data_IF_209120442264
#
_entry.id   IF_209120442264
#
_cell.length_a   1.000
_cell.length_b   1.000
_cell.length_c   1.000
_cell.angle_alpha   90.00
_cell.angle_beta   90.00
_cell.angle_gamma   90.00
#
_symmetry.space_group_name_H-M   'P 1'
#
loop_
_entity.id
_entity.type
_entity.pdbx_description
1 polymer ?
#
# COMPACT_ATOMS: atom_id res chain seq x y z
N UNK A 1 -27.60 -1.43 -19.49
CA UNK A 1 -28.71 -0.91 -18.82
C UNK A 1 -28.22 0.14 -18.03
N UNK A 2 -29.02 1.34 -17.93
CA UNK A 2 -28.81 2.32 -16.81
C UNK A 2 -29.67 2.07 -15.14
N UNK A 3 -29.34 2.65 -14.28
CA UNK A 3 -29.88 2.45 -13.06
C UNK A 3 -31.36 2.04 -13.29
N UNK A 4 -31.60 1.07 -11.98
CA UNK A 4 -33.00 0.89 -11.75
C UNK A 4 -32.89 1.61 -10.27
N UNK A 5 -34.78 1.32 -10.10
CA UNK A 5 -34.74 1.53 -8.79
C UNK A 5 -34.78 0.48 -7.82
N UNK A 6 -34.37 0.47 -6.66
CA UNK A 6 -34.41 -0.89 -5.53
C UNK A 6 -34.60 -0.28 -4.44
N UNK A 7 -35.20 -1.44 -3.80
CA UNK A 7 -35.96 -1.67 -2.48
C UNK A 7 -34.71 -0.97 -1.48
N UNK A 8 -35.40 -0.13 -0.70
CA UNK A 8 -34.49 0.41 0.18
C UNK A 8 -34.61 0.10 1.89
N UNK A 9 -35.96 -1.21 1.87
CA UNK A 9 -36.37 -1.49 2.61
C UNK A 9 -36.01 -2.91 2.53
N UNK A 10 -36.92 -4.04 3.66
CA UNK A 10 -37.06 -5.90 3.77
C UNK A 10 -38.13 -5.94 4.16
N UNK A 11 -39.21 -6.85 4.38
CA UNK A 11 -40.11 -7.30 4.97
C UNK A 11 -39.74 -7.98 6.41
N UNK A 12 -40.24 -7.30 7.11
CA UNK A 12 -39.92 -8.25 8.73
C UNK A 12 -40.05 -9.33 8.63
N UNK A 13 -41.22 -10.20 8.34
CA UNK A 13 -41.57 -11.58 8.10
C UNK A 13 -40.60 -12.16 7.44
N UNK A 14 -39.24 -11.34 6.15
CA UNK A 14 -38.69 -12.28 5.45
C UNK A 14 -37.27 -12.08 6.12
N UNK A 15 -37.00 -11.25 6.93
CA UNK A 15 -35.73 -10.66 7.74
C UNK A 15 -36.36 -10.01 9.09
N UNK A 16 -36.37 -11.03 10.31
CA UNK A 16 -37.04 -10.56 11.37
C UNK A 16 -36.29 -9.59 12.81
N UNK A 17 -34.86 -9.20 11.90
CA UNK A 17 -34.01 -8.23 12.41
C UNK A 17 -33.41 -7.28 11.66
N UNK A 18 -33.17 -6.07 12.55
CA UNK A 18 -32.41 -4.79 11.68
C UNK A 18 -33.39 -3.45 11.96
N UNK A 19 -32.75 -2.33 11.58
CA UNK A 19 -32.88 -1.15 11.81
C UNK A 19 -34.68 -0.77 11.47
N UNK A 20 -35.58 -0.63 12.26
CA UNK A 20 -36.83 0.00 12.16
C UNK A 20 -36.87 0.99 10.80
N UNK A 21 -37.58 1.06 9.72
CA UNK A 21 -38.23 1.90 8.82
C UNK A 21 -38.78 3.02 9.50
N UNK A 22 -38.86 4.24 9.91
CA UNK A 22 -39.90 5.18 10.53
C UNK A 22 -40.91 4.95 9.95
N UNK A 23 -42.22 4.59 10.78
CA UNK A 23 -43.27 4.84 10.45
C UNK A 23 -44.00 3.42 9.45
N UNK A 24 -43.29 2.88 9.29
CA UNK A 24 -43.26 1.38 8.84
C UNK A 24 -43.00 0.29 9.71
N UNK A 25 -43.60 0.00 10.27
CA UNK A 25 -43.91 -1.24 11.29
C UNK A 25 -43.28 -2.84 10.46
N UNK A 26 -43.99 -2.90 9.37
CA UNK A 26 -43.35 -4.22 8.71
C UNK A 26 -42.34 -4.22 8.26
N UNK A 27 -41.44 -3.34 8.35
CA UNK A 27 -40.23 -3.35 7.34
C UNK A 27 -38.99 -3.06 8.41
N UNK A 28 -37.93 -3.36 7.90
CA UNK A 28 -36.60 -2.99 8.39
C UNK A 28 -35.79 -2.26 6.89
N UNK A 29 -34.69 -1.54 7.40
CA UNK A 29 -33.97 -1.08 6.52
C UNK A 29 -32.75 -2.08 6.14
N UNK A 30 -32.74 -2.03 4.32
CA UNK A 30 -31.87 -2.15 4.16
C UNK A 30 -30.49 -2.39 4.55
N UNK A 31 -29.59 -3.31 4.37
CA UNK A 31 -28.56 -3.03 5.44
C UNK A 31 -27.68 -2.15 4.62
N UNK A 32 -27.41 -2.20 3.22
CA UNK A 32 -26.54 -0.89 2.88
C UNK A 32 -27.18 0.60 2.87
N UNK A 33 -28.57 0.42 3.52
CA UNK A 33 -28.87 2.19 3.42
C UNK A 33 -28.36 2.34 4.98
N UNK A 34 -28.02 1.41 5.67
CA UNK A 34 -27.55 1.63 7.54
C UNK A 34 -26.14 1.33 7.54
N UNK A 35 -26.02 1.04 7.06
CA UNK A 35 -24.42 0.75 6.66
C UNK A 35 -23.58 1.70 5.63
N UNK A 36 -23.82 2.32 5.10
CA UNK A 36 -23.00 3.51 3.77
C UNK A 36 -22.92 4.51 4.77
N UNK A 37 -24.05 4.79 5.97
CA UNK A 37 -24.17 6.38 7.03
C UNK A 37 -22.52 6.09 7.37
N UNK A 38 -22.05 4.95 8.06
CA UNK A 38 -20.60 4.91 8.41
C UNK A 38 -19.81 6.06 8.58
N UNK A 39 -19.72 6.19 6.78
CA UNK A 39 -18.51 7.29 6.20
C UNK A 39 -18.77 8.42 7.07
N UNK A 40 -19.82 9.06 7.47
CA UNK A 40 -20.14 9.84 7.99
C UNK A 40 -20.43 9.95 9.06
N UNK A 41 -21.30 8.64 9.91
CA UNK A 41 -21.60 8.70 11.52
C UNK A 41 -19.85 8.38 12.02
N UNK A 42 -19.09 8.10 11.82
CA UNK A 42 -17.79 8.15 12.52
C UNK A 42 -16.68 9.03 12.23
N UNK A 43 -17.53 9.89 11.35
CA UNK A 43 -16.95 11.53 11.68
C UNK A 43 -17.32 12.48 12.53
N UNK A 44 -18.58 12.24 13.11
CA UNK A 44 -20.02 12.58 14.02
C UNK A 44 -20.78 13.16 13.51
N UNK A 45 -21.21 13.26 12.56
CA UNK A 45 -22.22 13.72 12.09
C UNK A 45 -23.35 12.61 12.74
N UNK A 46 -24.76 13.61 12.57
CA UNK A 46 -25.07 14.25 12.04
C UNK A 46 -24.83 16.10 13.12
N UNK A 47 -24.37 15.22 14.47
CA UNK A 47 -23.60 16.22 15.04
C UNK A 47 -22.53 17.37 14.36
N UNK A 48 -22.43 18.84 14.60
CA UNK A 48 -21.49 20.16 14.40
C UNK A 48 -20.06 19.41 14.77
N UNK A 49 -19.34 18.05 13.92
CA UNK A 49 -18.42 17.69 14.67
C UNK A 49 -16.99 18.78 13.19
N UNK A 50 -16.50 18.71 14.34
CA UNK A 50 -14.94 19.52 13.94
C UNK A 50 -13.91 18.22 12.65
N UNK A 51 -14.63 16.90 13.17
CA UNK A 51 -13.95 15.49 12.50
C UNK A 51 -15.01 15.72 10.71
N UNK A 52 -16.03 15.75 11.10
CA UNK A 52 -16.87 15.89 9.94
C UNK A 52 -16.72 17.16 8.93
N UNK A 53 -16.16 18.52 9.44
CA UNK A 53 -15.89 19.54 8.62
C UNK A 53 -14.76 19.68 8.24
N UNK A 54 -13.89 18.36 8.55
CA UNK A 54 -12.12 18.45 8.36
C UNK A 54 -11.91 17.42 7.55
N UNK A 55 -13.20 16.76 7.24
CA UNK A 55 -12.85 15.29 6.48
C UNK A 55 -13.57 14.78 5.22
N UNK A 56 -14.87 15.69 5.08
CA UNK A 56 -16.00 14.89 4.37
C UNK A 56 -15.69 16.34 3.68
N UNK A 57 -15.62 16.53 2.44
CA UNK A 57 -15.92 15.11 1.79
C UNK A 57 -14.46 14.45 1.29
N UNK A 58 -14.84 12.91 1.87
CA UNK A 58 -13.65 12.50 1.24
C UNK A 58 -12.82 11.49 0.51
N UNK A 59 -12.66 10.40 0.44
CA UNK A 59 -11.71 9.81 -0.68
C UNK A 59 -12.79 8.02 -0.06
N UNK A 60 -13.39 7.44 -0.97
CA UNK A 60 -13.22 5.99 -0.38
C UNK A 60 -12.54 4.51 -1.03
N UNK A 61 -11.99 3.84 -0.76
CA UNK A 61 -12.08 2.68 -1.53
C UNK A 61 -12.69 1.88 -0.99
N UNK A 62 -13.15 1.16 -2.01
CA UNK A 62 -13.98 -0.28 -2.09
C UNK A 62 -13.63 -1.48 -3.14
N UNK A 63 -13.51 -2.72 -3.27
CA UNK A 63 -13.80 -3.59 -4.21
C UNK A 63 -15.27 -3.55 -5.30
N UNK A 64 -14.72 -3.99 -6.29
CA UNK A 64 -15.61 -3.86 -7.07
C UNK A 64 -17.23 -4.23 -7.45
N UNK A 65 -17.41 -5.57 -6.27
CA UNK A 65 -18.60 -6.01 -5.96
C UNK A 65 -19.47 -5.09 -5.40
N UNK A 66 -18.56 -3.74 -4.78
CA UNK A 66 -19.61 -2.52 -3.99
C UNK A 66 -19.41 -1.70 -4.87
N UNK A 67 -19.42 -1.31 -6.27
CA UNK A 67 -19.09 -0.39 -7.38
C UNK A 67 -20.29 0.04 -7.22
N UNK A 68 -21.74 -0.34 -7.25
CA UNK A 68 -23.36 0.06 -7.23
C UNK A 68 -23.38 0.71 -5.81
N UNK A 69 -22.78 0.45 -4.50
CA UNK A 69 -23.47 0.71 -3.78
C UNK A 69 -22.70 1.95 -3.20
N UNK A 70 -21.47 2.27 -3.85
CA UNK A 70 -20.59 3.12 -3.09
C UNK A 70 -20.63 3.99 -4.23
N UNK A 71 -21.06 3.79 -5.90
CA UNK A 71 -21.07 4.91 -7.06
C UNK A 71 -22.72 5.96 -7.15
N UNK A 72 -23.34 4.78 -6.66
CA UNK A 72 -25.03 5.07 -6.88
C UNK A 72 -25.44 5.58 -6.11
N UNK A 73 -25.43 3.97 -4.79
CA UNK A 73 -26.70 4.03 -3.75
C UNK A 73 -26.08 5.03 -2.65
N UNK A 74 -24.69 4.86 -2.51
CA UNK A 74 -24.53 6.42 -1.59
C UNK A 74 -24.61 8.02 -2.13
N UNK A 75 -24.08 7.66 -2.93
CA UNK A 75 -24.56 9.11 -3.47
C UNK A 75 -25.82 9.71 -4.11
N UNK A 76 -26.54 9.02 -4.21
CA UNK A 76 -28.39 9.39 -3.70
C UNK A 76 -28.55 9.53 -2.59
N UNK A 77 -28.03 9.16 -1.55
CA UNK A 77 -28.25 8.74 -0.36
C UNK A 77 -27.72 10.53 0.32
N UNK A 78 -26.33 10.80 -0.29
CA UNK A 78 -26.25 12.00 0.23
C UNK A 78 -26.96 13.39 -0.44
N UNK A 79 -26.94 12.93 -1.57
CA UNK A 79 -27.67 14.02 -2.72
C UNK A 79 -29.64 14.04 -2.10
N UNK A 80 -29.95 13.35 -1.49
CA UNK A 80 -31.24 13.07 -0.98
C UNK A 80 -31.35 13.94 0.66
N UNK A 81 -29.98 13.98 1.06
CA UNK A 81 -29.94 14.20 2.85
C UNK A 81 -29.40 15.87 2.73
N UNK A 82 -29.11 16.41 1.48
CA UNK A 82 -28.26 17.53 0.89
C UNK A 82 -27.08 17.72 1.08
N UNK A 83 -26.31 16.47 1.55
CA UNK A 83 -24.74 16.66 1.87
C UNK A 83 -23.89 16.63 0.78
N UNK A 84 -22.75 17.16 0.41
CA UNK A 84 -21.73 16.64 -0.18
C UNK A 84 -21.45 15.39 -0.65
N UNK A 85 -21.64 15.11 -1.93
CA UNK A 85 -20.91 13.65 -2.58
C UNK A 85 -19.34 13.41 -2.46
N UNK A 86 -18.98 12.17 -2.64
CA UNK A 86 -17.69 12.10 -1.82
C UNK A 86 -16.82 12.26 -2.61
N UNK A 87 -15.37 12.58 -2.28
CA UNK A 87 -14.60 13.26 -3.81
C UNK A 87 -14.52 12.62 -4.77
N UNK A 88 -14.11 11.43 -4.35
CA UNK A 88 -13.27 10.08 -4.66
C UNK A 88 -13.82 9.12 -4.14
N UNK A 89 -13.83 8.05 -5.38
CA UNK A 89 -14.14 6.40 -5.07
C UNK A 89 -13.07 6.14 -6.16
N UNK A 90 -12.10 5.03 -4.87
CA UNK A 90 -11.18 4.48 -5.79
C UNK A 90 -11.78 2.87 -6.03
N UNK A 91 -12.00 2.60 -6.44
CA UNK A 91 -13.03 0.95 -6.92
C UNK A 91 -11.66 -0.41 -7.34
N UNK A 92 -11.03 -0.78 -6.61
CA UNK A 92 -9.71 -2.48 -6.72
C UNK A 92 -11.02 -3.17 -7.56
N UNK A 93 -9.68 -4.13 -8.04
CA UNK A 93 -10.48 -5.72 -8.61
C UNK A 93 -10.25 -6.68 -8.05
N UNK A 94 -11.13 -7.50 -7.82
CA UNK A 94 -10.58 -8.88 -7.02
C UNK A 94 -9.33 -9.82 -7.25
N UNK A 95 -8.92 -9.83 -5.90
CA UNK A 95 -7.48 -11.16 -5.77
C UNK A 95 -8.21 -12.50 -5.90
N UNK A 96 -7.84 -13.43 -7.02
CA UNK A 96 -7.82 -14.69 -7.09
C UNK A 96 -6.48 -15.13 -6.42
N UNK A 97 -6.53 -16.40 -6.31
CA UNK A 97 -5.52 -17.49 -5.57
C UNK A 97 -5.55 -18.36 -6.78
N UNK A 98 -4.06 -18.66 -7.79
CA UNK A 98 -3.65 -19.26 -8.54
C UNK A 98 -4.77 -20.09 -9.70
N UNK A 99 -5.18 -18.86 -10.19
CA UNK A 99 -6.36 -18.36 -11.27
C UNK A 99 -7.85 -18.59 -10.91
N UNK A 100 -7.69 -18.60 -9.74
CA UNK A 100 -9.15 -19.25 -8.97
C UNK A 100 -9.55 -17.93 -8.16
N UNK A 101 -11.16 -17.89 -7.87
CA UNK A 101 -11.63 -17.44 -7.16
C UNK A 101 -11.74 -17.95 -5.70
N UNK A 102 -11.04 -16.65 -4.73
CA UNK A 102 -11.10 -18.05 -3.43
C UNK A 102 -12.45 -18.16 -2.88
N UNK A 103 -12.88 -19.50 -2.11
CA UNK A 103 -13.87 -19.49 -1.50
C UNK A 103 -13.28 -20.56 -0.39
N UNK A 104 -14.30 -20.40 0.61
CA UNK A 104 -13.81 -21.53 1.26
C UNK A 104 -14.13 -22.81 0.93
N UNK A 105 -15.08 -22.97 0.20
CA UNK A 105 -15.31 -24.45 -0.36
C UNK A 105 -14.44 -24.82 -1.14
N UNK A 106 -13.85 -24.03 -1.82
CA UNK A 106 -12.58 -24.73 -2.30
C UNK A 106 -10.82 -24.95 -1.71
N UNK A 107 -11.32 -24.04 -0.42
CA UNK A 107 -10.08 -24.55 0.42
C UNK A 107 -8.25 -23.62 -0.09
N UNK A 108 -9.25 -22.39 -1.40
CA UNK A 108 -7.88 -22.04 -1.49
C UNK A 108 -7.83 -20.32 -0.84
N UNK A 109 -8.87 -20.31 -0.17
CA UNK A 109 -8.58 -19.21 0.51
C UNK A 109 -7.00 -18.40 1.37
N UNK A 110 -6.52 -17.80 0.90
CA UNK A 110 -5.25 -16.83 1.47
C UNK A 110 -5.75 -16.16 2.58
N UNK A 111 -5.04 -16.35 3.74
CA UNK A 111 -4.86 -16.04 5.03
C UNK A 111 -3.42 -14.92 5.04
N UNK A 112 -3.77 -13.37 5.26
CA UNK A 112 -2.93 -12.21 5.37
C UNK A 112 -2.10 -12.36 6.31
N UNK A 113 -2.43 -12.86 7.75
CA UNK A 113 -1.82 -12.87 8.98
C UNK A 113 -0.85 -14.32 8.89
N UNK A 114 -0.84 -15.33 7.70
CA UNK A 114 -0.34 -16.37 7.47
C UNK A 114 1.30 -15.58 6.56
N UNK A 115 0.36 -14.87 5.45
CA UNK A 115 1.96 -14.51 4.43
C UNK A 115 2.71 -13.59 5.41
N UNK A 116 2.16 -12.51 6.48
CA UNK A 116 2.91 -11.67 6.90
C UNK A 116 3.92 -12.36 7.82
N UNK A 117 3.71 -13.52 8.47
CA UNK A 117 4.10 -14.24 9.47
C UNK A 117 5.05 -15.43 8.85
N UNK A 118 4.58 -15.71 7.44
CA UNK A 118 5.86 -16.32 6.27
C UNK A 118 6.96 -15.55 5.58
N UNK A 119 6.62 -14.22 5.65
CA UNK A 119 7.68 -13.03 4.61
C UNK A 119 7.63 -12.33 5.21
N UNK A 120 7.21 -11.34 6.44
CA UNK A 120 6.59 -10.49 6.76
C UNK A 120 6.12 -9.03 6.06
N UNK A 121 5.66 -8.20 6.95
CA UNK A 121 4.40 -7.31 6.36
C UNK A 121 4.65 -6.48 5.15
N UNK A 122 6.32 -6.51 5.26
CA UNK A 122 6.23 -5.02 4.08
C UNK A 122 6.49 -6.27 2.85
N UNK A 123 7.07 -7.64 3.11
CA UNK A 123 6.96 -7.94 2.09
C UNK A 123 5.99 -8.34 1.06
N UNK A 124 4.73 -8.68 1.71
CA UNK A 124 3.07 -8.73 1.40
C UNK A 124 2.59 -7.85 0.81
N UNK A 125 2.91 -6.73 1.70
CA UNK A 125 2.82 -5.09 0.72
C UNK A 125 2.92 -5.02 -0.29
N UNK A 126 4.66 -4.99 -0.69
CA UNK A 126 5.54 -5.33 -1.89
C UNK A 126 4.65 -5.82 -2.78
N UNK A 127 4.30 -7.26 -2.46
CA UNK A 127 3.84 -8.35 -3.65
C UNK A 127 2.39 -7.61 -3.95
N UNK A 128 1.47 -7.42 -2.90
CA UNK A 128 0.60 -6.48 -3.16
C UNK A 128 -0.06 -5.73 -4.19
N UNK A 129 1.03 -4.52 -4.12
CA UNK A 129 1.07 -3.23 -4.56
C UNK A 129 1.81 -2.70 -5.70
N UNK A 130 2.67 -4.02 -6.18
CA UNK A 130 3.73 -4.23 -6.84
C UNK A 130 3.28 -5.19 -7.99
N UNK A 131 2.77 -6.41 -7.98
CA UNK A 131 2.07 -7.58 -9.01
C UNK A 131 0.84 -7.63 -9.13
N UNK A 132 0.04 -6.85 -8.38
CA UNK A 132 -1.77 -6.67 -8.79
C UNK A 132 -1.64 -5.16 -9.37
N UNK A 133 -2.66 -5.47 -10.58
CA UNK A 133 -3.01 -4.27 -11.00
C UNK A 133 -3.80 -3.51 -10.06
N UNK A 134 -4.26 -2.36 -9.96
CA UNK A 134 -4.74 -1.60 -9.17
C UNK A 134 -6.30 -1.12 -9.06
N UNK A 135 -7.13 -1.02 -10.19
CA UNK A 135 -8.11 -1.07 -10.60
C UNK A 135 -8.55 -2.64 -11.42
N UNK A 136 -7.87 -3.81 -11.68
CA UNK A 136 -7.84 -5.01 -12.32
C UNK A 136 -8.13 -6.17 -11.41
N UNK A 137 -9.06 -7.37 -11.65
CA UNK A 137 -8.51 -8.25 -11.33
C UNK A 137 -6.92 -8.59 -11.08
N UNK A 138 -6.37 -9.17 -9.90
CA UNK A 138 -5.09 -10.12 -9.67
C UNK A 138 -5.17 -11.41 -9.66
N UNK A 139 -4.14 -12.06 -9.43
CA UNK A 139 -3.85 -13.48 -9.10
C UNK A 139 -2.85 -13.36 -7.99
N UNK A 140 -3.20 -14.02 -6.86
CA UNK A 140 -2.09 -14.48 -6.04
C UNK A 140 -1.39 -15.93 -6.14
N UNK A 141 -0.20 -15.49 -5.94
CA UNK A 141 0.59 -17.03 -6.69
C UNK A 141 1.61 -17.07 -5.79
N UNK A 142 1.74 -18.28 -5.06
CA UNK A 142 2.84 -18.06 -3.46
C UNK A 142 4.38 -18.26 -4.20
N UNK A 143 4.62 -18.77 -5.50
CA UNK A 143 5.71 -18.58 -6.16
C UNK A 143 6.20 -17.52 -6.70
N UNK A 144 5.31 -16.87 -7.25
CA UNK A 144 5.24 -15.38 -7.38
C UNK A 144 5.87 -14.64 -6.53
N UNK A 145 5.13 -14.84 -5.41
CA UNK A 145 5.61 -14.25 -4.20
C UNK A 145 7.10 -14.20 -3.79
N UNK A 146 7.21 -15.54 -3.40
CA UNK A 146 8.93 -15.88 -3.62
C UNK A 146 9.68 -15.23 -4.67
N UNK A 147 9.06 -15.44 -5.75
CA UNK A 147 10.10 -15.11 -6.83
C UNK A 147 10.55 -13.62 -6.57
N UNK A 148 9.59 -12.67 -6.37
CA UNK A 148 9.89 -11.35 -6.09
C UNK A 148 10.53 -10.78 -4.82
N UNK A 149 10.12 -11.66 -3.98
CA UNK A 149 10.88 -11.91 -2.60
C UNK A 149 12.51 -12.26 -2.78
N UNK A 150 12.72 -12.66 -3.58
CA UNK A 150 13.87 -12.89 -3.63
C UNK A 150 14.93 -12.16 -4.67
N UNK A 151 14.03 -12.08 -5.55
CA UNK A 151 14.97 -10.97 -6.62
C UNK A 151 14.97 -9.13 -6.34
N UNK A 152 14.08 -9.28 -6.00
CA UNK A 152 13.66 -7.64 -5.50
C UNK A 152 14.16 -7.16 -4.45
N UNK A 153 13.61 -8.02 -3.68
CA UNK A 153 13.27 -7.73 -1.83
C UNK A 153 14.48 -8.46 -1.40
N UNK A 154 15.15 -8.94 -1.63
CA UNK A 154 16.69 -9.55 -0.94
C UNK A 154 17.85 -9.44 -1.90
N UNK A 155 17.41 -9.50 -3.62
CA UNK A 155 19.16 -9.77 -3.86
C UNK A 155 18.81 -7.79 -4.50
N UNK A 156 17.75 -7.59 -4.96
CA UNK A 156 18.45 -5.97 -5.52
C UNK A 156 18.85 -4.89 -4.27
N UNK A 157 17.46 -5.04 -3.39
CA UNK A 157 16.95 -3.85 -2.51
C UNK A 157 18.04 -3.76 -1.06
N UNK A 158 17.74 -5.23 -0.60
CA UNK A 158 18.77 -6.05 0.81
C UNK A 158 19.84 -6.55 0.77
N UNK A 159 20.37 -6.71 -0.67
CA UNK A 159 21.94 -6.69 -0.99
C UNK A 159 22.74 -5.31 -1.11
N UNK A 160 21.82 -4.53 -1.90
CA UNK A 160 23.00 -3.17 -1.94
C UNK A 160 22.75 -2.74 -0.66
N UNK A 161 21.70 -2.20 -0.12
CA UNK A 161 22.18 -1.88 1.75
C UNK A 161 23.36 -2.43 2.55
N UNK A 162 23.44 -3.84 2.30
CA UNK A 162 23.82 -4.29 3.38
C UNK A 162 25.45 -4.48 2.54
N UNK A 163 25.55 -4.36 1.15
CA UNK A 163 27.39 -4.06 0.83
C UNK A 163 27.92 -2.64 0.91
N UNK A 164 26.70 -2.06 0.64
CA UNK A 164 27.21 -0.09 1.05
C UNK A 164 27.44 -0.02 2.48
N UNK A 165 27.03 -0.33 3.55
CA UNK A 165 26.66 -0.16 5.48
C UNK A 165 28.08 -1.09 5.49
N UNK A 166 28.55 -2.30 4.52
CA UNK A 166 29.55 -2.96 5.09
C UNK A 166 30.81 -1.93 4.62
N UNK A 167 31.22 -1.61 3.86
CA UNK A 167 31.47 -0.75 3.02
C UNK A 167 31.91 0.90 3.97
N UNK A 168 31.04 0.97 4.39
CA UNK A 168 30.79 2.39 4.99
C UNK A 168 31.35 2.14 6.43
N UNK A 169 31.17 0.73 6.87
CA UNK A 169 31.83 0.46 8.70
C UNK A 169 33.38 0.18 8.40
N UNK A 170 33.47 -0.06 7.51
CA UNK A 170 35.10 -1.14 7.28
C UNK A 170 35.57 0.58 7.11
N UNK A 171 35.11 1.24 6.67
CA UNK A 171 35.55 2.97 6.43
C UNK A 171 35.37 3.93 7.42
N UNK A 172 35.02 3.26 8.25
CA UNK A 172 34.70 4.00 9.40
C UNK A 172 34.11 5.73 9.42
N UNK A 173 33.15 5.84 8.33
CA UNK A 173 32.49 7.21 8.08
C UNK A 173 31.22 7.17 9.30
N UNK A 174 31.33 8.19 9.21
CA UNK A 174 30.31 8.83 10.70
C UNK A 174 29.54 10.13 9.21
N UNK A 175 28.44 9.43 9.19
CA UNK A 175 27.19 10.57 7.92
C UNK A 175 26.28 11.30 8.66
N UNK A 176 26.02 12.60 8.31
CA UNK A 176 24.76 13.56 9.28
C UNK A 176 23.58 12.95 8.96
N UNK A 177 22.73 12.87 9.87
CA UNK A 177 21.48 12.65 10.00
C UNK A 177 20.57 13.78 9.28
N UNK A 178 21.28 14.77 9.10
CA UNK A 178 20.31 15.97 8.60
C UNK A 178 20.23 15.28 6.91
N UNK A 179 19.31 14.96 6.46
CA UNK A 179 18.36 14.85 5.09
C UNK A 179 17.24 15.45 5.27
N UNK A 180 16.89 15.93 4.10
CA UNK A 180 15.24 16.20 3.75
C UNK A 180 15.26 15.62 2.20
N UNK A 181 13.98 15.11 1.91
CA UNK A 181 13.53 14.22 0.87
C UNK A 181 12.22 14.89 0.82
N UNK A 182 11.91 15.21 -0.51
CA UNK A 182 10.31 14.85 -0.78
C UNK A 182 10.13 13.96 -1.94
N UNK A 183 8.91 14.01 -2.35
CA UNK A 183 8.45 12.57 -3.21
C UNK A 183 8.90 13.19 -4.65
N UNK A 184 9.74 12.32 -5.49
CA UNK A 184 9.77 12.57 -6.73
C UNK A 184 8.70 12.97 -7.51
N UNK A 185 8.95 13.44 -8.61
CA UNK A 185 7.50 14.05 -9.13
C UNK A 185 6.77 12.87 -9.87
N UNK A 186 7.21 11.65 -10.43
CA UNK A 186 6.39 10.67 -10.90
C UNK A 186 6.21 9.68 -10.03
N UNK A 187 6.99 9.46 -9.00
CA UNK A 187 6.55 8.47 -7.12
C UNK A 187 5.09 9.20 -7.17
N UNK A 188 4.76 10.81 -6.71
CA UNK A 188 3.85 11.24 -6.67
C UNK A 188 2.53 11.42 -7.17
N UNK A 189 2.96 11.85 -8.66
CA UNK A 189 1.60 11.59 -10.10
C UNK A 189 1.11 10.03 -9.75
N UNK A 190 2.20 9.27 -9.96
CA UNK A 190 1.58 7.49 -9.33
C UNK A 190 1.10 7.12 -8.40
N UNK A 191 1.38 7.70 -7.69
CA UNK A 191 0.53 7.62 -5.81
C UNK A 191 -0.47 8.92 -5.90
N UNK A 192 -0.79 9.77 -6.44
CA UNK A 192 -2.18 9.98 -6.13
C UNK A 192 -3.14 9.93 -7.61
N UNK A 193 -2.34 9.34 -8.66
CA UNK A 193 -3.47 8.30 -9.06
C UNK A 193 -3.81 6.73 -9.37
N UNK A 194 -2.92 6.39 -7.60
CA UNK A 194 -2.92 5.14 -7.71
C UNK A 194 -2.37 3.61 -8.75
N UNK A 195 -1.65 4.45 -8.99
CA UNK A 195 -0.61 3.35 -9.86
C UNK A 195 0.61 2.87 -9.19
N UNK A 196 0.01 2.13 -8.01
CA UNK A 196 1.23 1.63 -6.98
C UNK A 196 1.89 0.87 -7.53
N UNK A 197 1.65 0.41 -8.21
CA UNK A 197 2.61 -0.76 -9.54
C UNK A 197 3.60 0.04 -10.28
N UNK A 198 2.91 1.15 -10.80
CA UNK A 198 4.01 1.89 -12.03
C UNK A 198 4.79 2.79 -11.03
N UNK A 199 4.39 3.16 -9.84
CA UNK A 199 5.23 4.29 -8.91
C UNK A 199 6.56 3.20 -8.04
N UNK A 200 6.47 1.80 -7.91
CA UNK A 200 6.93 0.90 -7.33
C UNK A 200 8.22 0.59 -8.65
N UNK A 201 7.56 0.50 -9.98
CA UNK A 201 8.59 0.04 -11.25
C UNK A 201 9.35 1.15 -11.17
N UNK A 202 9.27 2.78 -10.94
CA UNK A 202 9.77 3.98 -11.17
C UNK A 202 10.80 3.67 -9.85
N UNK A 203 10.69 3.27 -8.60
CA UNK A 203 11.46 3.47 -7.68
C UNK A 203 12.87 2.39 -7.88
N UNK A 204 11.96 0.84 -8.27
CA UNK A 204 12.81 0.10 -8.94
C UNK A 204 13.90 0.24 -9.86
N UNK A 205 13.54 0.81 -10.81
CA UNK A 205 14.62 1.61 -11.63
C UNK A 205 15.90 2.45 -11.12
N UNK A 206 15.62 3.11 -9.79
CA UNK A 206 16.51 3.96 -9.04
C UNK A 206 17.65 2.85 -8.64
N UNK A 207 16.68 1.84 -8.09
CA UNK A 207 17.48 1.03 -7.18
C UNK A 207 18.56 -0.31 -8.03
N UNK A 208 17.91 0.18 -9.66
CA UNK A 208 18.78 -1.15 -10.19
C UNK A 208 20.11 0.14 -10.91
N UNK A 209 19.89 1.24 -11.05
CA UNK A 209 20.61 2.34 -11.79
C UNK A 209 22.03 2.19 -10.67
N UNK A 210 21.36 2.30 -8.79
CA UNK A 210 22.47 2.41 -8.22
C UNK A 210 23.48 1.11 -8.19
N UNK A 211 22.64 0.10 -7.99
CA UNK A 211 23.13 -1.16 -7.91
C UNK A 211 24.03 -1.60 -9.13
N UNK A 212 24.20 -0.95 -10.43
CA UNK A 212 24.45 -0.40 -11.57
C UNK A 212 25.98 0.17 -11.62
N UNK A 213 25.56 1.46 -10.89
CA UNK A 213 26.59 2.22 -10.63
C UNK A 213 27.69 2.06 -9.43
N UNK A 214 27.65 1.17 -8.40
CA UNK A 214 27.87 0.62 -7.49
C UNK A 214 29.12 -0.86 -8.07
N UNK A 215 28.68 -1.42 -9.05
CA UNK A 215 29.31 -2.78 -9.88
C UNK A 215 30.14 -1.88 -10.31
N UNK A 216 30.27 -0.68 -11.80
CA UNK A 216 30.72 -0.12 -12.68
C UNK A 216 32.47 0.34 -11.93
N UNK A 217 32.11 1.53 -10.56
CA UNK A 217 32.25 1.92 -10.13
C UNK A 217 33.36 0.83 -8.98
N UNK A 218 33.15 -0.59 -8.83
CA UNK A 218 34.14 -1.79 -7.82
C UNK A 218 34.52 -0.81 -6.60
N UNK A 219 33.88 -0.18 -5.87
CA UNK A 219 34.19 0.22 -4.11
C UNK A 219 35.43 -0.59 -3.97
N UNK A 220 35.43 -1.88 -4.14
CA UNK A 220 36.18 -2.39 -3.02
C UNK A 220 37.49 -2.85 -3.52
N UNK A 221 37.66 -2.39 -4.83
CA UNK A 221 38.85 -2.18 -5.64
C UNK A 221 39.55 -1.02 -5.20
N UNK A 222 38.84 0.32 -4.69
CA UNK A 222 39.29 1.65 -4.90
C UNK A 222 39.66 2.11 -3.38
N UNK A 223 40.96 2.75 -3.50
CA UNK A 223 41.59 3.80 -2.66
C UNK A 223 40.69 4.48 -1.47
N UNK A 224 40.63 4.34 -0.30
CA UNK A 224 39.88 4.81 0.99
C UNK A 224 39.68 5.90 0.63
N UNK A 225 39.89 7.36 -0.27
CA UNK A 225 40.15 8.83 -0.26
C UNK A 225 38.60 8.84 -1.64
N UNK A 226 39.16 8.09 -2.41
CA UNK A 226 38.15 7.55 -3.62
C UNK A 226 36.87 7.03 -3.50
N UNK A 227 36.84 5.99 -2.50
CA UNK A 227 35.64 4.94 -2.20
C UNK A 227 34.92 5.91 -1.73
N UNK A 228 35.26 6.76 -0.19
CA UNK A 228 34.45 7.24 0.60
C UNK A 228 33.55 8.28 0.26
N UNK A 229 34.13 9.38 -0.92
CA UNK A 229 33.40 10.16 -2.26
C UNK A 229 32.42 9.53 -2.78
N UNK A 230 32.88 8.37 -3.10
CA UNK A 230 31.26 8.00 -3.96
C UNK A 230 30.37 7.00 -2.91
N UNK A 231 30.94 6.05 -1.68
CA UNK A 231 29.75 6.09 -0.97
C UNK A 231 29.34 7.25 -0.19
N UNK A 232 29.49 8.05 -0.02
CA UNK A 232 28.55 9.45 0.48
C UNK A 232 27.29 9.81 -0.48
N UNK A 233 27.94 9.51 -2.16
CA UNK A 233 26.83 9.60 -3.33
C UNK A 233 26.13 8.48 -3.07
N UNK A 234 26.33 7.42 -3.13
CA UNK A 234 25.16 5.90 -2.90
C UNK A 234 24.29 6.30 -1.76
N UNK A 235 24.52 6.34 -1.19
CA UNK A 235 24.12 6.88 0.63
C UNK A 235 22.89 7.34 0.16
N UNK A 236 23.26 8.53 -0.04
CA UNK A 236 21.99 9.74 -0.32
C UNK A 236 21.39 9.07 -0.91
N UNK A 237 21.56 8.15 -2.81
CA UNK A 237 20.58 7.61 -2.93
C UNK A 237 19.91 6.60 -2.31
N UNK A 238 20.51 5.72 -1.19
CA UNK A 238 19.78 4.33 -1.05
C UNK A 238 18.52 5.14 -0.07
N UNK A 239 19.51 6.53 0.70
CA UNK A 239 18.17 7.41 1.62
C UNK A 239 16.94 7.92 1.05
N UNK A 240 17.61 8.56 -0.20
CA UNK A 240 16.12 9.26 -1.27
C UNK A 240 15.12 7.78 -1.35
N UNK A 241 15.95 6.54 -1.99
CA UNK A 241 14.87 5.73 -2.37
C UNK A 241 14.40 4.90 -1.27
N UNK A 242 15.25 4.82 0.52
CA UNK A 242 13.94 4.78 0.98
C UNK A 242 13.27 5.63 1.50
N UNK A 243 13.11 6.87 1.29
CA UNK A 243 12.00 7.58 1.26
C UNK A 243 10.89 7.83 0.49
N UNK A 244 10.67 7.89 -1.02
CA UNK A 244 10.36 6.73 -1.93
C UNK A 244 9.27 5.09 -1.37
N UNK A 245 10.00 4.98 -0.47
CA UNK A 245 9.43 3.40 -0.21
C UNK A 245 8.83 3.81 0.66
N UNK A 246 8.79 4.62 1.50
CA UNK A 246 8.29 5.03 3.18
C UNK A 246 6.38 4.45 2.85
N UNK A 247 5.60 5.04 1.46
CA UNK A 247 4.04 4.49 1.48
C UNK A 247 4.08 3.03 1.39
N UNK A 248 4.91 2.29 0.67
CA UNK A 248 4.75 1.19 0.48
C UNK A 248 5.45 0.19 1.35
N UNK A 249 6.42 0.01 2.17
CA UNK A 249 7.67 -0.78 3.04
C UNK A 249 7.52 0.42 4.17
N UNK A 250 6.92 0.78 5.19
CA UNK A 250 7.06 1.46 5.79
C UNK A 250 8.30 0.91 6.62
N UNK A 251 8.24 -0.15 7.41
CA UNK A 251 9.10 -0.94 8.23
C UNK A 251 10.21 -1.00 7.30
N UNK A 252 10.44 -1.14 6.27
CA UNK A 252 11.78 -1.16 5.70
C UNK A 252 12.96 0.21 5.27
N UNK A 253 11.32 1.28 5.19
CA UNK A 253 11.68 2.42 4.91
C UNK A 253 12.45 3.05 6.03
N UNK A 254 12.04 3.30 7.32
CA UNK A 254 12.20 3.65 8.30
C UNK A 254 13.89 2.57 9.03
N UNK A 255 13.79 1.08 8.74
CA UNK A 255 15.24 0.44 9.00
C UNK A 255 16.16 1.14 8.49
N UNK A 256 16.05 1.14 7.00
CA UNK A 256 16.80 1.61 5.68
C UNK A 256 17.67 2.84 6.50
N UNK A 257 16.84 4.12 6.98
CA UNK A 257 16.98 5.61 6.40
C UNK A 257 17.55 5.13 8.34
N UNK A 258 17.63 4.62 9.09
CA UNK A 258 17.96 4.61 10.84
C UNK A 258 19.92 4.15 10.43
N UNK A 259 19.69 2.67 9.55
CA UNK A 259 20.84 1.92 9.24
C UNK A 259 22.07 2.90 8.40
N UNK A 260 21.85 4.01 7.63
CA UNK A 260 21.90 5.02 6.67
C UNK A 260 22.53 6.27 7.57
N UNK A 261 22.55 6.16 8.82
CA UNK A 261 22.46 7.63 9.73
C UNK A 261 23.49 7.37 10.52
N UNK A 262 24.01 8.55 11.19
CA UNK A 262 25.30 8.27 12.26
C UNK A 262 26.39 7.27 12.25
N UNK A 263 26.94 6.18 12.82
CA UNK A 263 27.83 5.81 12.79
C UNK A 263 27.59 4.61 12.81
N UNK A 264 27.60 4.05 11.30
CA UNK A 264 26.92 2.92 10.42
C UNK A 264 27.88 1.64 11.20
N UNK A 265 26.93 0.26 11.25
CA UNK A 265 27.44 -0.96 11.22
C UNK A 265 26.66 -1.66 10.47
N UNK A 266 27.64 -2.45 10.29
CA UNK A 266 26.91 -3.82 9.48
C UNK A 266 26.13 -4.74 10.43
N UNK A 267 25.07 -4.88 9.44
CA UNK A 267 23.43 -5.63 10.05
C UNK A 267 23.36 -6.94 9.40
N UNK A 268 22.45 -7.52 10.32
CA UNK A 268 21.30 -8.64 9.33
C UNK A 268 21.10 -8.19 8.01
N UNK A 269 21.03 -9.02 7.00
CA UNK A 269 20.34 -8.79 5.52
C UNK A 269 19.15 -8.18 6.41
N UNK A 270 18.15 -7.27 5.17
CA UNK A 270 16.73 -6.95 5.80
C UNK A 270 15.65 -7.83 5.40
N UNK A 271 16.13 -8.34 4.47
CA UNK A 271 15.36 -9.63 3.28
C UNK A 271 16.04 -10.81 3.77
N UNK A 272 16.13 -11.58 4.52
CA UNK A 272 17.42 -13.17 4.29
C UNK A 272 16.37 -13.68 3.28
N UNK A 273 17.39 -14.73 2.07
CA UNK A 273 16.45 -14.95 1.44
C UNK A 273 15.88 -16.11 1.30
N UNK A 274 14.89 -16.76 0.90
CA UNK A 274 14.21 -17.97 1.37
C UNK A 274 14.30 -19.14 -0.03
N UNK A 275 14.37 -20.16 1.13
CA UNK A 275 15.06 -21.52 0.50
C UNK A 275 14.07 -22.18 -0.86
#
# INVERSE_FOLDING_TARGET
KGLQDFSISRLKSKMPWGVDVPNDPDHVMYVWFDALVFYISTLGWPSKSTEYQKFWPGMQAAGKDNLRQQSAIWQAMLMSAGLPNTKQIFIHGFITSEGKKMSKSLGNVIDPFDLVKQYGIDAVRYYLLKELPPSDDGDFSHLRMKELYNSDLANELGNLVSRITTLVEKDKLVIDDKFQYDFDLETRQNLEEYKFNEALEYIWKKIKTINKEVNEFAPWDKQASERKKFLLIVLDGIRNVAFQLEPFLPNSSEKILELTSGKIKKIPPLFPRLD
#
